data_IF_465347476162
#
_entry.id   IF_465347476162
#
_cell.length_a   1.000
_cell.length_b   1.000
_cell.length_c   1.000
_cell.angle_alpha   90.00
_cell.angle_beta   90.00
_cell.angle_gamma   90.00
#
_symmetry.space_group_name_H-M   'P 1'
#
loop_
_entity.id
_entity.type
_entity.pdbx_description
1 polymer ?
#
# COMPACT_ATOMS: atom_id res chain seq x y z
N UNK A 1 8.41 11.36 20.00
CA UNK A 1 7.18 10.96 18.88
C UNK A 1 5.77 10.92 19.82
N UNK A 2 5.73 10.07 20.60
CA UNK A 2 4.33 10.27 21.71
C UNK A 2 3.50 11.82 20.99
N UNK A 3 4.59 12.76 21.85
CA UNK A 3 3.53 14.31 21.31
C UNK A 3 3.27 14.15 20.17
N UNK A 4 4.18 13.61 18.83
CA UNK A 4 3.62 13.93 17.44
C UNK A 4 1.98 13.41 17.45
N UNK A 5 2.15 11.92 17.65
CA UNK A 5 0.69 11.04 17.64
C UNK A 5 -0.15 11.59 18.49
N UNK A 6 -0.22 12.06 19.66
CA UNK A 6 -1.15 12.90 20.34
C UNK A 6 -1.52 14.16 19.88
N UNK A 7 -1.11 15.03 19.17
CA UNK A 7 -1.14 16.18 18.81
C UNK A 7 -1.97 15.22 17.43
N UNK A 8 -2.00 14.45 16.56
CA UNK A 8 -2.36 13.91 15.62
C UNK A 8 -4.17 13.52 15.99
N UNK A 9 -4.37 12.71 17.19
CA UNK A 9 -5.00 12.14 17.58
C UNK A 9 -6.04 13.10 18.26
N UNK A 10 -5.57 13.88 18.91
CA UNK A 10 -6.42 15.26 19.24
C UNK A 10 -7.11 15.50 18.17
N UNK A 11 -6.28 16.36 17.12
CA UNK A 11 -6.55 16.97 15.48
C UNK A 11 -7.99 16.08 14.86
N UNK A 12 -8.02 15.08 15.50
CA UNK A 12 -9.10 14.27 14.40
C UNK A 12 -10.90 14.62 14.69
N UNK A 13 -10.92 14.89 13.74
CA UNK A 13 -12.26 15.33 13.54
C UNK A 13 -13.32 14.23 12.51
N UNK A 14 -12.89 13.41 12.18
CA UNK A 14 -13.64 12.11 11.59
C UNK A 14 -13.56 11.05 12.56
N UNK A 15 -14.70 10.67 13.32
CA UNK A 15 -13.86 9.15 14.14
C UNK A 15 -13.24 8.07 13.31
N UNK A 16 -13.76 7.60 12.18
CA UNK A 16 -13.33 6.42 11.28
C UNK A 16 -12.31 6.47 10.71
N UNK A 17 -11.46 8.36 10.76
CA UNK A 17 -10.38 8.37 10.62
C UNK A 17 -9.13 8.05 11.63
N UNK A 18 -8.10 6.66 10.63
CA UNK A 18 -7.62 5.48 11.03
C UNK A 18 -5.75 6.18 11.19
N UNK A 19 -5.28 6.44 12.20
CA UNK A 19 -4.01 6.94 12.69
C UNK A 19 -2.73 5.89 13.17
N UNK A 20 -1.90 5.70 11.74
CA UNK A 20 -0.98 4.56 11.99
C UNK A 20 0.18 4.79 12.76
N UNK A 21 0.76 4.65 13.60
CA UNK A 21 1.73 5.23 14.12
C UNK A 21 3.33 4.24 13.54
N UNK A 22 4.60 4.70 12.26
CA UNK A 22 5.46 4.19 11.96
C UNK A 22 6.65 4.22 13.09
N UNK A 23 7.14 3.30 13.07
CA UNK A 23 9.05 3.29 14.15
C UNK A 23 9.33 2.30 12.91
N UNK A 24 10.88 3.12 13.27
CA UNK A 24 11.96 2.46 12.09
C UNK A 24 13.48 1.85 13.30
N UNK A 25 12.95 2.32 14.47
CA UNK A 25 14.02 2.08 15.81
C UNK A 25 14.47 0.70 16.06
N UNK A 26 14.29 -0.35 15.17
CA UNK A 26 14.48 -1.63 15.17
C UNK A 26 16.15 -1.32 14.44
N UNK A 27 16.05 -0.56 13.79
CA UNK A 27 17.64 -0.58 12.60
C UNK A 27 18.94 0.22 13.49
N UNK A 28 18.27 0.79 14.20
CA UNK A 28 19.19 1.69 15.07
C UNK A 28 19.34 1.56 16.40
N UNK A 29 18.29 0.90 17.08
CA UNK A 29 18.11 0.84 18.97
C UNK A 29 17.49 -1.07 18.86
N UNK A 30 17.24 -1.70 18.21
CA UNK A 30 17.14 -2.69 18.41
C UNK A 30 15.43 -3.24 18.61
N UNK A 31 14.92 -4.62 18.77
CA UNK A 31 13.50 -4.92 19.00
C UNK A 31 12.83 -4.41 19.93
N UNK A 32 13.76 -4.57 21.22
CA UNK A 32 13.20 -4.27 22.31
C UNK A 32 12.71 -2.52 22.66
N UNK A 33 13.60 -1.42 22.12
CA UNK A 33 13.34 -0.23 22.18
C UNK A 33 12.47 0.38 21.10
N UNK A 34 12.42 -0.37 20.02
CA UNK A 34 11.15 -0.40 18.82
C UNK A 34 9.60 -1.11 19.53
N UNK A 35 9.84 -1.53 20.30
CA UNK A 35 8.23 -2.23 20.97
C UNK A 35 7.91 -1.14 21.79
N UNK A 36 8.92 -0.49 22.69
CA UNK A 36 8.94 0.37 23.93
C UNK A 36 8.11 1.27 23.17
N UNK A 37 8.89 1.92 22.12
CA UNK A 37 8.29 3.08 20.99
C UNK A 37 6.86 3.09 20.39
N UNK A 38 6.47 1.52 20.34
CA UNK A 38 5.52 1.37 19.47
C UNK A 38 4.36 1.51 20.82
N UNK A 39 4.54 0.89 22.34
CA UNK A 39 3.64 0.98 22.97
C UNK A 39 3.35 2.30 23.51
N UNK A 40 4.23 3.50 23.64
CA UNK A 40 3.98 4.74 23.68
C UNK A 40 3.24 5.57 22.85
N UNK A 41 3.45 4.95 21.47
CA UNK A 41 2.61 5.61 20.33
C UNK A 41 0.90 4.89 20.34
N UNK A 42 1.03 3.92 20.97
CA UNK A 42 -0.86 3.23 21.32
C UNK A 42 -1.14 4.01 22.00
N UNK A 43 -0.73 4.42 23.27
CA UNK A 43 -0.94 4.93 24.65
C UNK A 43 -1.32 6.69 24.52
N UNK A 44 -0.49 6.61 22.92
CA UNK A 44 -0.73 8.01 22.59
C UNK A 44 -1.57 8.46 21.49
N UNK A 45 -3.01 7.33 21.44
CA UNK A 45 -3.67 7.45 20.45
C UNK A 45 -3.75 6.87 18.95
N UNK A 46 -2.52 6.33 18.72
CA UNK A 46 -2.38 5.26 17.61
C UNK A 46 -3.41 4.11 17.36
N UNK A 47 -3.91 3.95 16.48
CA UNK A 47 -5.02 2.92 16.00
C UNK A 47 -4.48 1.59 15.49
N UNK A 48 -3.32 1.25 14.93
CA UNK A 48 -2.39 0.63 14.66
C UNK A 48 -0.69 1.50 14.86
N UNK A 49 0.33 -0.06 14.48
CA UNK A 49 1.59 -0.06 14.28
C UNK A 49 2.07 -0.37 13.17
N UNK A 50 2.88 0.46 12.48
CA UNK A 50 3.92 0.22 11.50
C UNK A 50 5.36 -0.13 11.66
N UNK A 51 5.60 -1.53 11.79
CA UNK A 51 7.13 -2.06 12.59
C UNK A 51 7.54 -2.16 11.47
N UNK A 52 8.50 -0.96 10.73
CA UNK A 52 9.49 -0.87 9.77
C UNK A 52 10.76 -2.12 10.15
N UNK A 53 10.92 -3.00 9.45
CA UNK A 53 12.54 -3.67 9.30
C UNK A 53 12.69 -4.58 10.03
N UNK A 54 11.34 -5.01 10.77
CA UNK A 54 10.92 -6.75 11.04
C UNK A 54 11.90 -7.91 10.05
N UNK A 55 12.79 -8.56 10.44
CA UNK A 55 12.90 -9.20 9.61
C UNK A 55 13.15 -10.53 9.59
N UNK A 56 11.91 -11.09 10.85
CA UNK A 56 11.26 -12.32 11.08
C UNK A 56 10.16 -12.74 11.42
N UNK A 57 9.21 -13.86 11.52
CA UNK A 57 7.95 -13.56 11.83
C UNK A 57 7.87 -13.77 13.65
N UNK A 58 9.14 -14.34 14.36
CA UNK A 58 8.95 -14.22 15.99
C UNK A 58 9.58 -12.57 16.07
N UNK A 59 9.83 -11.78 15.38
CA UNK A 59 9.53 -9.78 15.98
C UNK A 59 8.08 -9.44 15.64
N UNK A 60 7.70 -9.91 14.41
CA UNK A 60 6.20 -9.49 14.26
C UNK A 60 5.41 -10.21 15.46
N UNK A 61 5.34 -11.32 15.66
CA UNK A 61 4.74 -12.00 17.08
C UNK A 61 4.84 -10.93 18.24
N UNK A 62 6.46 -10.54 18.36
CA UNK A 62 6.36 -9.90 19.69
C UNK A 62 5.95 -8.51 19.57
N UNK A 63 5.70 -7.78 18.73
CA UNK A 63 5.71 -6.38 18.36
C UNK A 63 3.53 -7.05 18.28
N UNK A 64 2.78 -7.19 18.03
CA UNK A 64 1.50 -7.97 17.90
C UNK A 64 1.22 -8.40 19.32
N UNK A 65 2.04 -9.27 19.97
CA UNK A 65 1.81 -9.60 21.40
C UNK A 65 1.92 -7.62 22.40
N UNK A 66 2.44 -6.93 22.25
CA UNK A 66 3.02 -6.10 23.31
C UNK A 66 1.79 -4.59 22.37
N UNK A 67 1.63 -4.61 21.57
CA UNK A 67 1.00 -3.44 21.38
C UNK A 67 -0.60 -3.86 21.77
N UNK A 68 -1.16 -4.84 20.31
CA UNK A 68 -2.99 -5.40 21.15
C UNK A 68 -3.57 -4.46 20.42
N UNK A 69 -2.81 -3.55 19.04
CA UNK A 69 -3.38 -3.46 17.94
C UNK A 69 -2.88 -3.90 16.84
N UNK A 70 -3.68 -3.59 15.34
CA UNK A 70 -3.11 -3.70 14.43
C UNK A 70 -2.05 -3.68 14.08
N UNK A 71 -1.10 -4.71 13.81
CA UNK A 71 0.21 -4.45 13.05
C UNK A 71 0.44 -4.70 11.39
N UNK A 72 0.62 -3.56 10.99
CA UNK A 72 1.13 -3.61 10.05
C UNK A 72 2.81 -4.01 9.30
N UNK A 73 2.74 -5.07 8.46
CA UNK A 73 3.73 -5.80 7.84
C UNK A 73 4.49 -5.17 6.31
N UNK A 74 5.37 -4.11 6.42
CA UNK A 74 6.22 -3.75 4.66
C UNK A 74 6.79 -4.42 4.00
N UNK A 75 5.89 -5.47 3.00
CA UNK A 75 6.69 -6.52 2.67
C UNK A 75 7.04 -5.59 1.22
N UNK A 76 7.88 -4.80 1.21
CA UNK A 76 8.66 -4.37 -0.05
C UNK A 76 9.58 -5.08 -0.39
N UNK A 77 9.80 -5.33 -2.05
CA UNK A 77 10.99 -6.05 -2.99
C UNK A 77 12.33 -5.59 -2.43
N UNK A 78 13.05 -5.92 -2.79
CA UNK A 78 14.57 -5.77 -2.73
C UNK A 78 15.22 -4.79 -1.52
N UNK A 79 14.16 -5.15 -0.03
CA UNK A 79 14.53 -5.09 1.34
C UNK A 79 15.34 -5.66 2.21
N UNK A 80 15.41 -5.83 3.59
CA UNK A 80 16.10 -6.74 4.45
C UNK A 80 14.90 -7.86 4.82
N UNK A 81 13.61 -7.34 4.70
CA UNK A 81 12.39 -7.79 5.19
C UNK A 81 12.25 -8.93 4.19
N UNK A 82 12.15 -10.60 4.27
CA UNK A 82 11.58 -11.57 3.64
C UNK A 82 10.36 -11.00 3.09
N UNK A 83 9.99 -11.97 1.80
CA UNK A 83 8.60 -11.40 1.42
C UNK A 83 7.96 -12.31 1.94
N UNK A 84 7.65 -12.60 2.98
CA UNK A 84 6.61 -13.14 3.72
C UNK A 84 4.86 -13.45 2.87
N UNK A 85 3.90 -14.40 2.79
CA UNK A 85 3.09 -14.77 2.51
C UNK A 85 2.12 -13.69 3.30
N UNK A 86 1.07 -13.99 3.25
CA UNK A 86 -0.28 -13.50 4.47
C UNK A 86 -0.92 -14.25 4.62
N UNK A 87 -0.43 -15.63 4.63
CA UNK A 87 -0.67 -16.97 5.60
C UNK A 87 0.22 -16.89 6.50
N UNK A 88 2.00 -16.46 6.53
CA UNK A 88 2.90 -16.41 7.27
C UNK A 88 2.53 -15.19 8.54
N UNK A 89 2.56 -14.40 7.77
CA UNK A 89 1.96 -13.06 8.41
C UNK A 89 1.09 -13.60 9.37
N UNK A 90 -0.23 -13.35 9.28
CA UNK A 90 -1.57 -14.27 9.58
C UNK A 90 -0.99 -15.15 11.02
N UNK A 91 -0.12 -15.70 10.83
CA UNK A 91 0.33 -17.28 11.96
C UNK A 91 1.21 -16.73 13.08
N UNK A 92 1.26 -15.56 13.03
CA UNK A 92 1.59 -14.49 14.25
C UNK A 92 0.58 -13.27 14.61
N UNK A 93 -0.38 -13.00 13.91
CA UNK A 93 -1.14 -12.41 14.35
C UNK A 93 -1.78 -10.78 13.74
N UNK A 94 -0.58 -10.75 12.67
CA UNK A 94 -0.20 -9.35 11.24
C UNK A 94 -1.54 -9.47 10.95
N UNK A 95 -2.25 -7.77 11.12
CA UNK A 95 -3.91 -7.63 11.02
C UNK A 95 -3.52 -6.67 9.71
N UNK A 96 -2.13 -5.94 9.16
CA UNK A 96 -2.10 -5.39 7.62
C UNK A 96 -1.26 -6.15 7.05
N UNK A 97 -0.84 -5.85 5.23
CA UNK A 97 -0.07 -6.19 4.43
C UNK A 97 0.12 -5.37 3.40
N UNK A 98 1.09 -4.58 3.36
CA UNK A 98 1.43 -3.18 2.32
C UNK A 98 2.46 -4.18 1.49
N UNK A 99 1.79 -3.69 0.32
CA UNK A 99 2.99 -4.18 -1.09
C UNK A 99 3.38 -2.98 -1.51
N UNK A 100 4.22 -1.77 -1.19
CA UNK A 100 3.87 -0.43 -1.60
C UNK A 100 4.42 -0.06 -2.86
N UNK A 101 5.19 -0.22 -3.08
CA UNK A 101 5.76 -0.41 -4.78
C UNK A 101 5.56 -1.48 -5.75
N UNK A 102 4.93 -2.78 -5.41
CA UNK A 102 5.41 -3.63 -6.65
C UNK A 102 4.55 -3.71 -7.65
N UNK A 103 3.44 -3.18 -7.89
CA UNK A 103 2.92 -2.67 -9.34
C UNK A 103 3.46 -1.96 -9.84
N UNK A 104 3.55 -0.31 -9.19
CA UNK A 104 5.02 0.52 -9.52
C UNK A 104 6.04 0.01 -10.28
N UNK A 105 6.69 -1.04 -9.60
CA UNK A 105 8.09 -1.49 -10.32
C UNK A 105 8.27 -1.97 -11.10
N UNK A 106 6.70 -3.27 -11.40
CA UNK A 106 6.59 -3.37 -13.07
C UNK A 106 6.20 -2.69 -13.82
N UNK A 107 5.22 -1.92 -13.55
CA UNK A 107 5.03 -0.91 -14.55
C UNK A 107 6.26 -0.03 -15.34
N UNK A 108 6.84 0.43 -14.45
CA UNK A 108 8.39 1.26 -14.66
C UNK A 108 9.38 -0.34 -15.73
N UNK A 109 9.03 -1.01 -15.13
CA UNK A 109 9.83 -2.17 -16.11
C UNK A 109 9.23 -2.49 -17.52
N UNK A 110 7.95 -2.66 -17.32
CA UNK A 110 7.31 -2.91 -19.28
C UNK A 110 7.29 -1.62 -19.96
N UNK A 111 7.50 -0.21 -19.39
CA UNK A 111 7.65 0.87 -19.63
C UNK A 111 9.13 0.98 -20.40
N UNK A 112 10.06 1.28 -19.57
CA UNK A 112 11.26 0.93 -19.86
C UNK A 112 11.73 -0.08 -20.85
N UNK A 113 10.78 -1.41 -21.26
CA UNK A 113 10.90 -2.50 -22.16
C UNK A 113 10.66 -1.80 -23.56
N UNK A 114 9.43 -1.16 -23.64
CA UNK A 114 8.58 -0.90 -24.66
C UNK A 114 9.78 0.69 -25.48
N UNK A 115 10.44 1.44 -24.49
CA UNK A 115 11.24 2.77 -24.87
C UNK A 115 12.29 1.84 -25.88
N UNK A 116 12.93 1.07 -25.12
CA UNK A 116 13.73 0.36 -25.45
C UNK A 116 13.84 -0.96 -26.98
N UNK A 117 12.44 -1.16 -27.42
CA UNK A 117 11.87 -1.72 -28.29
C UNK A 117 11.91 -0.92 -29.54
N UNK A 118 10.91 0.75 -29.08
CA UNK A 118 10.44 1.30 -30.06
C UNK A 118 12.38 2.18 -30.55
N UNK A 119 12.97 2.48 -29.72
CA UNK A 119 14.15 3.00 -30.15
C UNK A 119 15.19 2.07 -30.67
N UNK A 120 15.15 0.30 -30.52
CA UNK A 120 15.82 -0.29 -31.47
C UNK A 120 15.44 -0.35 -32.81
N UNK A 121 14.16 -1.21 -32.95
CA UNK A 121 13.44 -1.39 -34.08
C UNK A 121 12.90 -0.57 -34.82
N UNK A 122 12.93 0.72 -34.38
CA UNK A 122 11.92 1.90 -35.01
C UNK A 122 10.76 1.69 -35.04
N UNK A 123 9.77 0.86 -34.36
CA UNK A 123 8.54 0.66 -34.29
C UNK A 123 8.29 -0.29 -32.25
N UNK A 124 6.70 -0.77 -32.44
CA UNK A 124 6.63 -1.10 -31.24
C UNK A 124 6.36 -2.62 -31.41
N UNK A 125 5.70 -2.83 -32.35
CA UNK A 125 5.26 -3.89 -33.26
C UNK A 125 5.67 -5.68 -32.44
N UNK A 126 6.74 -5.59 -31.49
CA UNK A 126 7.18 -6.51 -30.96
C UNK A 126 6.92 -6.79 -29.78
N UNK A 127 6.23 -5.64 -29.14
CA UNK A 127 5.38 -5.48 -27.52
C UNK A 127 4.61 -5.23 -27.66
N UNK A 128 3.55 -5.50 -28.43
CA UNK A 128 2.27 -4.97 -28.01
C UNK A 128 1.12 -6.38 -27.17
N UNK A 129 1.84 -7.06 -27.21
CA UNK A 129 1.36 -8.10 -26.16
C UNK A 129 1.49 -7.72 -24.77
N UNK A 130 2.40 -7.35 -24.87
CA UNK A 130 2.73 -6.66 -23.53
C UNK A 130 1.62 -5.47 -22.61
N UNK A 131 1.11 -4.67 -23.53
CA UNK A 131 0.10 -3.40 -23.58
C UNK A 131 -1.61 -3.93 -23.22
N UNK A 132 -1.90 -3.06 -22.16
CA UNK A 132 -2.99 -3.08 -22.11
C UNK A 132 -3.72 -2.69 -22.92
N UNK A 133 -4.99 -3.40 -23.76
CA UNK A 133 -5.40 -3.08 -24.51
C UNK A 133 -6.58 -1.84 -24.62
N UNK A 134 -6.95 -1.32 -25.62
CA UNK A 134 -8.14 -0.07 -25.51
C UNK A 134 -9.35 -0.39 -24.78
N UNK A 135 -9.70 -1.90 -25.02
CA UNK A 135 -11.13 -2.44 -24.30
C UNK A 135 -10.83 -2.42 -22.65
N UNK A 136 -10.00 -3.00 -22.24
CA UNK A 136 -9.47 -2.92 -20.98
C UNK A 136 -9.46 -1.94 -20.63
N UNK A 137 -8.73 -1.19 -21.11
CA UNK A 137 -8.89 0.87 -20.09
C UNK A 137 -10.17 1.15 -20.26
N UNK A 138 -10.66 1.17 -21.40
CA UNK A 138 -12.86 1.43 -21.21
C UNK A 138 -12.98 0.93 -20.27
N UNK A 139 -13.13 -0.58 -19.92
CA UNK A 139 -13.44 -1.39 -18.69
C UNK A 139 -13.00 -0.46 -17.34
N UNK A 140 -11.35 -0.79 -17.73
CA UNK A 140 -10.74 0.21 -16.10
C UNK A 140 -11.65 1.10 -15.57
N UNK A 141 -11.54 2.47 -16.52
CA UNK A 141 -12.08 3.94 -16.36
C UNK A 141 -14.00 3.95 -16.47
N UNK A 142 -14.24 3.16 -16.86
CA UNK A 142 -16.07 3.22 -16.65
C UNK A 142 -16.06 3.77 -17.72
N UNK A 143 -15.32 4.03 -19.15
CA UNK A 143 -15.86 4.54 -19.85
C UNK A 143 -17.03 4.82 -20.78
N UNK A 144 -17.52 3.17 -21.05
CA UNK A 144 -19.12 3.40 -21.37
C UNK A 144 -20.56 3.23 -20.22
N UNK A 145 -20.16 3.32 -19.10
CA UNK A 145 -20.68 4.44 -18.22
C UNK A 145 -20.94 5.72 -18.27
N UNK A 146 -20.10 6.64 -18.65
CA UNK A 146 -19.43 7.53 -18.67
C UNK A 146 -20.68 8.34 -20.16
N UNK A 147 -20.57 7.43 -21.05
CA UNK A 147 -20.95 7.52 -22.13
C UNK A 147 -22.53 6.77 -22.22
N UNK A 148 -22.87 6.54 -22.03
CA UNK A 148 -24.23 5.68 -21.66
C UNK A 148 -25.10 6.71 -20.79
N UNK A 149 -24.44 7.37 -19.87
CA UNK A 149 -25.27 8.54 -18.57
C UNK A 149 -25.32 9.99 -20.14
N UNK A 150 -24.58 10.02 -20.61
CA UNK A 150 -24.44 11.20 -21.91
C UNK A 150 -25.38 10.87 -22.44
N UNK A 151 -25.39 9.76 -23.18
CA UNK A 151 -26.76 9.37 -24.23
C UNK A 151 -28.05 9.53 -23.41
N UNK A 152 -27.90 8.87 -21.99
CA UNK A 152 -29.63 9.38 -21.40
C UNK A 152 -30.05 10.48 -20.86
N UNK A 153 -29.29 11.35 -20.58
CA UNK A 153 -29.62 12.82 -20.62
C UNK A 153 -29.88 13.39 -22.19
N UNK A 154 -29.28 13.67 -22.75
CA UNK A 154 -29.60 14.09 -24.08
C UNK A 154 -30.61 13.35 -24.72
N UNK A 155 -30.45 12.08 -24.99
CA UNK A 155 -31.76 11.86 -25.64
C UNK A 155 -32.93 12.11 -25.47
N UNK A 156 -33.37 12.39 -24.22
CA UNK A 156 -34.27 13.12 -23.13
C UNK A 156 -35.07 14.42 -24.12
N UNK A 157 -33.83 14.80 -24.19
CA UNK A 157 -34.13 16.63 -24.63
C UNK A 157 -34.38 16.79 -26.45
N UNK A 158 -34.43 15.32 -26.85
CA UNK A 158 -34.86 15.33 -28.28
C UNK A 158 -36.58 15.04 -28.59
N UNK A 159 -37.27 15.00 -27.33
CA UNK A 159 -38.65 14.78 -27.51
C UNK A 159 -39.51 15.72 -26.75
N UNK A 160 -39.07 17.32 -26.86
CA UNK A 160 -40.14 18.17 -27.11
C UNK A 160 -40.38 19.08 -28.69
#
# INVERSE_FOLDING_TARGET
MADRVKAAADARTDSDFYLIARTDAIASHGVDAAIERAIACVEAGADAIFAEAAYDLPTYDRFVKAVKVPVLANITEFGKTPLFSVEELKSVGVGMVLYPLSAFRAMNKAAETVYQAIRRDGHQKNVVDLMQTRDELYDRIGYHEFESQLDQLFQQGKSQ
#
